data_IF_824122139304
#
_entry.id   IF_824122139304
#
_cell.length_a   1.000
_cell.length_b   1.000
_cell.length_c   1.000
_cell.angle_alpha   90.00
_cell.angle_beta   90.00
_cell.angle_gamma   90.00
#
_symmetry.space_group_name_H-M   'P 1'
#
loop_
_entity.id
_entity.type
_entity.pdbx_description
1 polymer ?
#
# COMPACT_ATOMS: atom_id res chain seq x y z
N UNK A 1 -8.99 1.57 20.47
CA UNK A 1 -9.84 0.85 19.65
C UNK A 1 -10.50 0.55 18.46
N UNK A 2 -9.47 0.47 17.49
CA UNK A 2 -9.89 0.00 16.14
C UNK A 2 -9.54 -1.72 15.76
N UNK A 3 -7.99 -2.03 16.63
CA UNK A 3 -7.71 -3.14 16.49
C UNK A 3 -8.69 -4.11 17.45
N UNK A 4 -9.13 -3.29 18.40
CA UNK A 4 -10.28 -4.47 19.01
C UNK A 4 -11.27 -4.07 18.70
N UNK A 5 -12.07 -3.56 17.75
CA UNK A 5 -13.30 -3.78 16.57
C UNK A 5 -13.00 -4.81 15.65
N UNK A 6 -11.98 -4.23 14.65
CA UNK A 6 -11.71 -5.37 13.96
C UNK A 6 -11.65 -6.56 14.73
N UNK A 7 -11.02 -6.96 15.65
CA UNK A 7 -11.24 -8.36 16.13
C UNK A 7 -12.44 -8.77 16.78
N UNK A 8 -13.05 -7.96 17.91
CA UNK A 8 -14.46 -8.46 18.03
C UNK A 8 -15.56 -8.27 17.12
N UNK A 9 -15.10 -8.18 16.20
CA UNK A 9 -15.98 -8.16 14.20
C UNK A 9 -15.85 -9.58 14.27
N UNK A 10 -14.35 -9.75 13.74
CA UNK A 10 -13.62 -11.20 12.99
C UNK A 10 -14.68 -11.77 13.98
N UNK A 11 -14.58 -12.12 15.38
CA UNK A 11 -15.01 -13.04 16.60
C UNK A 11 -16.35 -13.22 16.92
N UNK A 12 -17.36 -12.51 15.83
CA UNK A 12 -18.44 -12.62 15.57
C UNK A 12 -19.37 -11.79 16.50
N UNK A 13 -18.53 -10.58 17.29
CA UNK A 13 -19.42 -9.99 18.22
C UNK A 13 -20.15 -9.03 17.28
N UNK A 14 -21.71 -8.18 17.96
CA UNK A 14 -22.08 -7.43 17.14
C UNK A 14 -21.57 -6.15 16.44
N UNK A 15 -21.73 -5.57 15.03
CA UNK A 15 -21.20 -4.42 14.84
C UNK A 15 -21.98 -3.33 15.45
N UNK A 16 -23.27 -3.41 15.99
CA UNK A 16 -23.69 -2.65 16.61
C UNK A 16 -23.65 -2.80 18.65
N UNK A 17 -22.87 -3.33 18.43
CA UNK A 17 -22.32 -3.90 20.01
C UNK A 17 -22.46 -2.10 20.58
N UNK A 18 -22.81 -1.64 21.83
CA UNK A 18 -22.81 -0.93 22.36
C UNK A 18 -21.21 -0.45 22.68
N UNK A 19 -20.08 -1.08 22.46
CA UNK A 19 -18.85 -0.50 22.86
C UNK A 19 -18.20 0.28 21.56
N UNK A 20 -18.42 -0.46 20.22
CA UNK A 20 -18.04 0.15 19.03
C UNK A 20 -19.20 1.51 18.88
N UNK A 21 -20.13 1.35 18.81
CA UNK A 21 -21.64 2.47 18.76
C UNK A 21 -20.51 3.83 19.72
N UNK A 22 -20.26 3.02 21.11
CA UNK A 22 -20.18 4.14 21.87
C UNK A 22 -19.04 4.53 21.65
N UNK A 23 -17.96 4.18 21.34
CA UNK A 23 -16.74 4.66 20.70
C UNK A 23 -16.84 5.77 20.26
N UNK A 24 -17.25 5.58 18.49
CA UNK A 24 -17.53 6.69 17.38
C UNK A 24 -18.28 7.75 18.71
N UNK A 25 -18.99 7.56 19.16
CA UNK A 25 -20.25 8.28 19.29
C UNK A 25 -19.34 9.51 20.71
N UNK A 26 -18.27 8.64 21.02
CA UNK A 26 -17.80 9.52 22.32
C UNK A 26 -16.93 10.20 21.83
N UNK A 27 -16.16 9.98 20.47
CA UNK A 27 -15.18 10.90 19.85
C UNK A 27 -16.38 12.25 19.16
N UNK A 28 -17.21 11.98 18.83
CA UNK A 28 -17.91 13.05 18.27
C UNK A 28 -18.41 13.82 19.12
N UNK A 29 -18.97 13.34 20.41
CA UNK A 29 -19.18 14.48 22.12
C UNK A 29 -17.74 15.22 22.22
N UNK A 30 -16.75 14.73 22.41
CA UNK A 30 -15.72 15.09 22.53
C UNK A 30 -15.52 16.49 21.17
N UNK A 31 -15.78 16.02 20.00
CA UNK A 31 -15.52 17.31 19.27
C UNK A 31 -16.44 18.03 19.03
N UNK A 32 -17.63 17.45 19.31
CA UNK A 32 -18.45 18.96 19.52
C UNK A 32 -18.33 19.79 20.89
N UNK A 33 -17.58 19.04 22.04
CA UNK A 33 -17.17 19.85 23.87
C UNK A 33 -15.78 20.87 22.95
N UNK A 34 -15.32 20.38 22.30
CA UNK A 34 -14.25 20.88 21.80
C UNK A 34 -14.32 22.03 20.74
N UNK A 35 -14.62 21.84 19.78
CA UNK A 35 -15.08 23.14 18.82
C UNK A 35 -14.31 22.55 17.51
N UNK A 36 -14.95 22.96 16.45
CA UNK A 36 -14.55 22.42 15.05
C UNK A 36 -13.24 23.10 15.15
N UNK A 37 -12.46 22.14 14.79
CA UNK A 37 -11.01 21.91 14.69
C UNK A 37 -10.42 21.33 13.41
N UNK A 38 -9.57 21.91 12.08
CA UNK A 38 -9.44 20.69 11.40
C UNK A 38 -8.52 19.66 11.71
N UNK A 39 -7.45 19.32 12.68
CA UNK A 39 -7.13 18.12 13.14
C UNK A 39 -7.77 17.36 13.70
N UNK A 40 -9.08 17.76 14.61
CA UNK A 40 -10.07 17.06 15.28
C UNK A 40 -11.19 16.20 14.66
N UNK A 41 -11.30 17.10 13.25
CA UNK A 41 -11.87 16.87 12.29
C UNK A 41 -11.43 15.99 11.58
N UNK A 42 -10.24 15.91 11.43
CA UNK A 42 -9.19 14.67 10.59
C UNK A 42 -9.87 13.44 11.57
N UNK A 43 -8.96 13.51 12.45
CA UNK A 43 -9.15 12.09 13.40
C UNK A 43 -10.17 11.32 13.67
N UNK A 44 -11.63 12.28 13.84
CA UNK A 44 -13.08 12.14 13.95
C UNK A 44 -13.72 11.35 12.50
N UNK A 45 -13.11 11.88 11.23
CA UNK A 45 -12.88 11.75 10.17
C UNK A 45 -12.13 10.64 9.71
N UNK A 46 -11.48 10.08 10.08
CA UNK A 46 -10.08 9.00 9.88
C UNK A 46 -11.27 7.78 10.33
N UNK A 47 -11.81 7.86 12.03
CA UNK A 47 -12.12 6.84 12.95
C UNK A 47 -13.71 6.38 11.77
N UNK A 48 -14.14 7.36 11.40
CA UNK A 48 -16.05 7.12 10.56
C UNK A 48 -15.29 6.30 9.62
N UNK A 49 -14.23 6.45 8.56
CA UNK A 49 -13.76 6.02 7.40
C UNK A 49 -13.21 4.51 7.39
N UNK A 50 -12.08 3.64 8.74
CA UNK A 50 -12.01 2.68 8.93
C UNK A 50 -13.29 2.12 9.41
N UNK A 51 -14.31 2.60 10.27
CA UNK A 51 -15.49 2.10 10.60
C UNK A 51 -16.54 1.74 9.20
N UNK A 52 -16.21 2.57 8.16
CA UNK A 52 -17.01 2.42 7.09
C UNK A 52 -16.07 1.22 6.15
N UNK A 53 -14.93 1.28 6.11
CA UNK A 53 -14.22 0.11 5.13
C UNK A 53 -14.83 -1.24 6.00
N UNK A 54 -14.40 -1.34 7.54
CA UNK A 54 -15.19 -2.37 7.91
C UNK A 54 -16.37 -3.12 7.46
N UNK A 55 -17.65 -1.86 7.83
CA UNK A 55 -18.95 -2.31 7.74
C UNK A 55 -18.46 -3.06 5.87
N UNK A 56 -18.30 -2.28 4.83
CA UNK A 56 -17.86 -3.18 3.65
C UNK A 56 -17.39 -4.13 3.88
N UNK A 57 -16.46 -4.51 4.13
CA UNK A 57 -15.71 -6.18 4.23
C UNK A 57 -16.95 -7.02 4.79
N UNK A 58 -17.36 -6.67 6.02
CA UNK A 58 -18.70 -7.58 6.24
C UNK A 58 -20.10 -7.91 5.18
N UNK A 59 -19.84 -6.97 4.25
CA UNK A 59 -21.06 -6.86 3.14
C UNK A 59 -21.24 -8.27 2.58
N UNK A 60 -19.70 -9.30 2.86
CA UNK A 60 -20.50 -11.11 2.45
C UNK A 60 -21.50 -11.64 3.17
N UNK A 61 -21.53 -11.08 4.64
CA UNK A 61 -22.27 -11.44 5.63
C UNK A 61 -23.13 -11.03 6.03
N UNK A 62 -23.01 -9.58 5.72
CA UNK A 62 -24.62 -8.87 6.36
C UNK A 62 -24.38 -7.65 5.27
N UNK A 63 -25.10 -8.35 3.59
CA UNK A 63 -25.18 -7.62 2.59
C UNK A 63 -26.47 -5.92 2.62
N UNK A 64 -27.47 -6.08 3.31
CA UNK A 64 -28.26 -5.42 3.46
C UNK A 64 -27.80 -3.74 4.09
N UNK A 65 -27.23 -4.45 5.34
CA UNK A 65 -26.36 -2.97 6.32
C UNK A 65 -25.44 -2.73 6.21
N UNK A 66 -24.68 -3.17 5.03
CA UNK A 66 -22.87 -2.88 5.34
C UNK A 66 -22.87 -1.53 4.26
N UNK A 67 -24.00 -1.65 3.35
CA UNK A 67 -23.98 -1.04 2.16
C UNK A 67 -24.46 0.83 2.67
N UNK A 68 -25.39 0.70 3.10
CA UNK A 68 -25.92 1.89 4.14
C UNK A 68 -25.09 2.17 4.85
N UNK A 69 -24.70 1.24 5.61
CA UNK A 69 -23.43 1.74 6.86
C UNK A 69 -22.33 2.56 6.28
N UNK A 70 -21.70 1.63 5.01
CA UNK A 70 -20.47 2.24 4.79
C UNK A 70 -21.21 3.55 4.36
N UNK A 71 -21.70 3.55 3.22
CA UNK A 71 -22.44 5.15 2.67
C UNK A 71 -22.04 6.42 4.30
N UNK A 72 -23.54 6.38 5.38
CA UNK A 72 -23.45 7.00 6.17
C UNK A 72 -22.13 7.48 6.82
N UNK A 73 -20.88 6.28 7.13
CA UNK A 73 -19.85 6.79 7.56
C UNK A 73 -19.27 7.56 6.63
N UNK A 74 -18.94 7.22 5.33
CA UNK A 74 -18.28 8.13 3.98
C UNK A 74 -18.88 9.40 4.44
N UNK A 75 -20.39 9.48 4.22
CA UNK A 75 -21.18 10.88 4.31
C UNK A 75 -20.63 11.39 5.54
N UNK A 76 -20.68 11.11 6.64
CA UNK A 76 -20.27 11.81 8.03
C UNK A 76 -18.67 12.33 7.94
N UNK A 77 -17.95 11.66 7.51
CA UNK A 77 -16.27 11.94 7.39
C UNK A 77 -16.24 13.08 6.17
N UNK A 78 -17.32 12.95 5.00
CA UNK A 78 -17.39 14.20 4.18
C UNK A 78 -17.37 15.26 4.73
N UNK A 79 -18.96 15.12 5.43
CA UNK A 79 -19.49 16.42 6.41
C UNK A 79 -18.15 16.55 7.58
N UNK A 80 -17.79 16.27 8.12
CA UNK A 80 -16.12 16.99 9.05
C UNK A 80 -15.50 17.09 8.43
N UNK A 81 -14.77 17.17 7.35
CA UNK A 81 -14.09 17.51 6.00
C UNK A 81 -14.41 18.23 5.26
N UNK A 82 -15.38 19.07 5.09
CA UNK A 82 -15.63 20.02 4.28
C UNK A 82 -15.37 21.25 4.43
N UNK A 83 -15.28 21.69 5.45
CA UNK A 83 -14.92 23.03 5.55
C UNK A 83 -13.10 22.83 5.60
N UNK A 84 -12.66 22.05 5.48
CA UNK A 84 -11.20 21.71 5.57
C UNK A 84 -10.57 21.49 4.26
N UNK A 85 -9.61 22.67 3.62
CA UNK A 85 -8.79 22.41 2.68
C UNK A 85 -7.53 22.09 2.47
N UNK A 86 -7.10 20.33 2.13
CA UNK A 86 -5.74 20.10 2.22
C UNK A 86 -4.78 21.09 2.00
N UNK A 87 -5.10 21.55 0.87
CA UNK A 87 -3.97 22.88 0.10
C UNK A 87 -3.70 24.35 0.78
N UNK A 88 -4.98 24.49 0.96
CA UNK A 88 -4.92 25.80 2.14
C UNK A 88 -4.36 25.46 3.36
N UNK A 89 -4.17 24.71 4.19
CA UNK A 89 -4.18 24.05 5.25
C UNK A 89 -2.20 23.50 5.25
N UNK A 90 -1.95 23.44 4.38
CA UNK A 90 -0.62 22.89 3.94
C UNK A 90 -0.77 21.50 4.50
N UNK A 91 -1.36 20.40 4.34
CA UNK A 91 -1.75 19.29 5.40
C UNK A 91 -1.93 18.35 4.39
N UNK A 92 -1.18 17.19 4.06
CA UNK A 92 -1.05 16.13 3.50
C UNK A 92 -1.85 14.92 3.99
N UNK A 93 -1.85 15.11 5.73
CA UNK A 93 -2.89 14.21 6.37
C UNK A 93 -4.40 14.00 5.75
N UNK A 94 -4.70 16.05 5.80
CA UNK A 94 -6.16 16.13 5.08
C UNK A 94 -6.69 15.86 4.12
N UNK A 95 -5.51 16.39 2.92
CA UNK A 95 -5.45 15.89 1.44
C UNK A 95 -5.94 14.26 1.19
N UNK A 96 -4.82 13.28 1.94
CA UNK A 96 -5.00 11.83 1.73
C UNK A 96 -6.73 11.36 2.45
N UNK A 97 -6.84 11.67 3.83
CA UNK A 97 -8.14 11.68 4.26
C UNK A 97 -9.39 12.29 2.89
N UNK A 98 -9.45 12.93 2.26
CA UNK A 98 -10.14 13.68 1.65
C UNK A 98 -10.34 12.49 0.06
N UNK A 99 -8.96 12.07 -0.15
CA UNK A 99 -9.08 11.14 -1.28
C UNK A 99 -9.09 9.59 -0.92
N UNK A 100 -9.40 9.28 0.37
CA UNK A 100 -9.87 8.25 1.07
C UNK A 100 -11.10 8.46 1.02
N UNK A 101 -11.92 9.69 1.06
CA UNK A 101 -13.50 9.78 1.14
C UNK A 101 -14.07 9.75 -0.63
N UNK A 102 -13.20 10.07 -1.21
CA UNK A 102 -13.48 10.24 -3.09
C UNK A 102 -14.18 8.29 -3.25
N UNK A 103 -12.75 7.88 -3.13
CA UNK A 103 -13.19 5.77 -3.21
C UNK A 103 -14.36 5.82 -2.31
N UNK A 104 -14.71 6.32 -1.55
CA UNK A 104 -16.26 5.50 -0.94
C UNK A 104 -17.79 6.51 -1.56
N UNK A 105 -16.95 7.45 -2.51
CA UNK A 105 -18.36 8.36 -2.71
C UNK A 105 -18.87 7.51 -4.53
N UNK A 106 -19.80 8.16 -5.07
CA UNK A 106 -20.87 7.65 -5.94
C UNK A 106 -20.19 7.81 -7.52
N UNK A 107 -19.14 8.82 -7.33
CA UNK A 107 -18.92 9.05 -9.05
C UNK A 107 -17.20 9.73 -8.39
N UNK A 108 -15.95 9.12 -8.17
CA UNK A 108 -14.66 9.85 -8.25
C UNK A 108 -13.95 10.12 -9.68
N UNK A 109 -14.23 9.64 -10.40
CA UNK A 109 -13.58 9.25 -11.79
C UNK A 109 -13.17 11.32 -11.83
N UNK A 110 -13.75 11.86 -11.82
CA UNK A 110 -13.86 13.70 -12.67
C UNK A 110 -12.71 14.59 -11.82
N UNK A 111 -11.97 13.76 -10.55
CA UNK A 111 -11.42 14.40 -9.15
C UNK A 111 -10.51 13.82 -9.10
N UNK A 112 -10.14 12.66 -9.36
CA UNK A 112 -9.72 11.13 -8.84
C UNK A 112 -8.23 11.48 -8.90
N UNK A 113 -7.87 12.16 -10.55
CA UNK A 113 -6.83 12.75 -10.50
C UNK A 113 -5.98 13.71 -9.72
N UNK A 114 -6.82 14.98 -9.98
CA UNK A 114 -6.10 16.50 -9.46
C UNK A 114 -6.13 16.06 -8.24
N UNK A 115 -7.05 15.33 -6.89
CA UNK A 115 -7.13 15.73 -5.38
C UNK A 115 -5.71 15.02 -5.34
N UNK A 116 -5.19 13.74 -5.99
CA UNK A 116 -4.47 12.66 -5.64
C UNK A 116 -2.39 14.14 -5.94
N UNK A 117 -3.11 14.97 -7.42
CA UNK A 117 -1.62 15.43 -7.83
C UNK A 117 -1.93 16.91 -6.65
N UNK A 118 -2.59 16.81 -6.14
CA UNK A 118 -2.78 17.84 -5.01
C UNK A 118 -1.97 17.45 -3.57
N UNK A 119 -2.36 16.05 -3.41
CA UNK A 119 -1.71 15.42 -2.08
C UNK A 119 -0.27 14.81 -2.52
N UNK A 120 0.09 14.73 -3.96
CA UNK A 120 1.50 14.35 -4.34
C UNK A 120 2.27 15.29 -4.03
N UNK A 121 2.04 16.71 -4.57
CA UNK A 121 2.48 18.12 -4.75
C UNK A 121 2.71 18.72 -3.23
N UNK A 122 1.89 18.10 -2.15
CA UNK A 122 1.74 18.71 -0.45
C UNK A 122 2.86 17.42 -0.14
N UNK A 123 3.27 16.18 -0.54
CA UNK A 123 4.41 15.53 0.04
C UNK A 123 4.57 14.33 -0.84
N UNK A 124 5.88 14.88 -2.13
CA UNK A 124 6.26 14.65 -2.81
C UNK A 124 7.47 13.33 -2.62
N UNK A 125 7.48 13.24 -1.17
CA UNK A 125 8.62 12.10 -0.60
C UNK A 125 8.16 11.15 -0.34
N UNK A 126 6.47 11.59 -0.40
CA UNK A 126 5.89 9.74 0.24
C UNK A 126 5.32 8.84 -0.92
N UNK A 127 5.46 8.15 -1.50
CA UNK A 127 5.18 7.20 -2.26
C UNK A 127 3.96 6.65 -1.85
N UNK A 128 3.21 6.71 -0.47
CA UNK A 128 1.95 6.15 -0.18
C UNK A 128 0.88 6.79 -1.39
N UNK A 129 0.52 7.99 -1.59
CA UNK A 129 -1.09 9.00 -2.27
C UNK A 129 -0.07 8.01 -3.87
N UNK A 130 1.12 7.80 -4.56
CA UNK A 130 1.13 7.39 -5.46
C UNK A 130 0.79 6.00 -5.80
N UNK A 131 0.70 5.16 -5.17
CA UNK A 131 0.86 3.88 -4.79
C UNK A 131 -0.76 3.45 -5.02
N UNK A 132 -1.23 4.04 -4.21
CA UNK A 132 -2.88 4.26 -4.01
C UNK A 132 -3.60 4.79 -5.15
N UNK A 133 -2.74 6.04 -6.24
CA UNK A 133 -3.30 6.62 -7.35
C UNK A 133 -3.07 5.82 -7.91
N UNK A 134 -2.08 4.56 -8.03
CA UNK A 134 -2.21 3.46 -8.91
C UNK A 134 -2.87 2.40 -9.06
N UNK A 135 -3.08 1.65 -8.41
CA UNK A 135 -4.10 1.44 -7.57
C UNK A 135 -5.89 1.49 -7.99
N UNK A 136 -5.96 2.49 -7.99
CA UNK A 136 -7.33 3.43 -7.92
C UNK A 136 -7.72 3.57 -9.89
N UNK A 137 -6.67 4.03 -10.19
CA UNK A 137 -6.49 4.03 -11.80
C UNK A 137 -6.87 2.56 -12.89
N UNK A 138 -6.96 1.74 -11.84
CA UNK A 138 -7.26 -0.11 -12.47
C UNK A 138 -8.34 -0.14 -13.21
N UNK A 139 -8.88 -0.48 -13.83
CA UNK A 139 -10.49 -1.11 -14.63
C UNK A 139 -11.44 -1.52 -13.54
N UNK A 140 -10.73 -2.07 -12.96
CA UNK A 140 -11.61 -2.47 -12.13
C UNK A 140 -12.30 -1.57 -10.48
N UNK A 141 -12.13 -0.49 -10.71
CA UNK A 141 -11.98 1.05 -9.40
C UNK A 141 -12.39 1.84 -10.35
N UNK A 142 -11.85 3.06 -10.76
CA UNK A 142 -12.22 3.93 -11.29
C UNK A 142 -11.59 4.30 -12.81
N UNK A 143 -10.12 4.29 -13.18
CA UNK A 143 -9.71 4.88 -14.42
C UNK A 143 -9.66 3.46 -15.16
N UNK A 144 -8.83 3.30 -16.20
CA UNK A 144 -8.61 2.27 -17.40
C UNK A 144 -6.74 2.12 -17.72
N UNK A 145 -6.46 1.42 -18.01
CA UNK A 145 -5.13 1.27 -18.35
C UNK A 145 -4.20 2.15 -19.58
N UNK A 146 -4.57 3.11 -20.06
CA UNK A 146 -4.40 4.24 -20.78
C UNK A 146 -4.02 5.39 -19.65
N UNK A 147 -5.48 5.68 -18.62
CA UNK A 147 -5.07 6.83 -18.33
C UNK A 147 -3.86 6.25 -16.66
N UNK A 148 -3.63 4.95 -16.63
CA UNK A 148 -3.08 4.74 -15.37
C UNK A 148 -1.27 5.13 -15.93
N UNK A 149 -0.87 4.45 -17.40
CA UNK A 149 0.24 4.67 -17.69
C UNK A 149 0.83 6.29 -17.84
N UNK A 150 -0.36 6.85 -18.60
CA UNK A 150 0.03 8.54 -18.52
C UNK A 150 -0.28 9.12 -17.31
N UNK A 151 -0.77 8.79 -16.14
CA UNK A 151 -0.77 9.70 -14.96
C UNK A 151 0.86 9.26 -14.18
N UNK A 152 1.07 8.07 -14.65
CA UNK A 152 2.57 6.98 -13.78
C UNK A 152 3.70 8.12 -14.56
N UNK A 153 3.73 8.64 -15.94
CA UNK A 153 4.76 9.45 -16.17
C UNK A 153 4.46 10.67 -15.72
N UNK A 154 3.21 11.57 -16.01
CA UNK A 154 3.06 12.78 -14.98
C UNK A 154 3.60 12.98 -13.66
N UNK A 155 3.25 11.55 -13.22
CA UNK A 155 3.82 11.68 -11.54
C UNK A 155 5.34 11.60 -11.35
N UNK A 156 6.11 10.85 -12.24
CA UNK A 156 7.30 10.59 -12.88
C UNK A 156 8.24 12.21 -13.17
N UNK A 157 7.47 12.60 -13.91
CA UNK A 157 8.05 13.83 -14.27
C UNK A 157 7.75 14.81 -13.31
N UNK A 158 6.37 15.30 -12.30
CA UNK A 158 6.07 15.84 -11.38
C UNK A 158 7.18 16.04 -10.34
N UNK A 159 7.31 14.15 -10.08
CA UNK A 159 8.39 14.32 -8.82
C UNK A 159 10.32 13.87 -9.12
N UNK A 160 10.49 14.30 -10.41
CA UNK A 160 11.59 13.96 -11.12
C UNK A 160 12.68 14.13 -10.45
N UNK A 161 13.06 14.97 -9.18
CA UNK A 161 13.86 15.84 -8.29
C UNK A 161 13.97 14.82 -7.39
N UNK A 162 12.66 14.80 -6.55
CA UNK A 162 12.88 13.50 -5.10
C UNK A 162 13.23 12.35 -5.65
N UNK A 163 12.30 11.57 -7.15
CA UNK A 163 12.52 10.48 -7.21
C UNK A 163 13.39 9.76 -8.89
N UNK A 164 13.65 10.36 -9.63
CA UNK A 164 13.78 10.38 -10.52
C UNK A 164 12.66 9.63 -11.46
N UNK A 165 12.98 8.33 -12.58
CA UNK A 165 12.07 7.54 -12.99
C UNK A 165 11.15 6.73 -11.65
N UNK A 166 11.50 7.14 -10.38
CA UNK A 166 11.21 6.37 -9.45
C UNK A 166 9.48 6.86 -9.08
N UNK A 167 8.98 7.64 -9.26
CA UNK A 167 7.78 7.96 -9.65
C UNK A 167 6.45 7.42 -10.76
N UNK A 168 7.01 6.80 -11.83
CA UNK A 168 6.34 6.18 -12.41
C UNK A 168 6.57 5.14 -11.87
N UNK A 169 7.47 4.13 -11.51
CA UNK A 169 7.50 2.87 -10.47
C UNK A 169 6.63 3.10 -9.15
N UNK A 170 5.92 3.66 -8.33
CA UNK A 170 5.51 4.20 -7.35
C UNK A 170 3.70 4.01 -7.87
N UNK A 171 3.61 4.98 -9.16
CA UNK A 171 2.33 4.88 -9.70
C UNK A 171 2.13 2.84 -9.79
N UNK A 172 2.79 2.66 -10.65
CA UNK A 172 2.39 0.96 -11.24
C UNK A 172 3.10 0.08 -10.25
N UNK A 173 3.42 0.28 -8.91
CA UNK A 173 3.67 -0.36 -8.00
C UNK A 173 3.39 -1.81 -7.71
N UNK A 174 1.69 -1.20 -7.20
CA UNK A 174 0.59 -2.11 -6.32
C UNK A 174 -0.16 -2.54 -7.81
N UNK A 175 -0.15 -1.92 -8.71
CA UNK A 175 -0.95 -2.09 -10.14
C UNK A 175 -0.18 -3.49 -10.46
N UNK A 176 0.33 -3.02 -11.27
CA UNK A 176 1.69 -4.82 -11.56
C UNK A 176 1.49 -6.13 -10.45
N UNK A 177 1.63 -5.63 -9.36
CA UNK A 177 1.86 -7.03 -8.54
C UNK A 177 0.20 -7.78 -8.47
N UNK A 178 -1.06 -6.80 -8.93
CA UNK A 178 -2.66 -7.21 -8.51
C UNK A 178 -3.05 -7.10 -9.90
N UNK A 179 -2.70 -7.02 -10.97
CA UNK A 179 -3.55 -6.87 -12.06
C UNK A 179 -2.36 -7.33 -13.05
N UNK A 180 -2.92 -8.06 -13.73
CA UNK A 180 -2.19 -8.94 -15.11
C UNK A 180 -2.45 -8.10 -16.18
N UNK A 181 -3.23 -7.05 -16.59
CA UNK A 181 -4.03 -6.41 -17.41
C UNK A 181 -2.81 -4.80 -17.47
N UNK A 182 -2.25 -4.35 -16.13
CA UNK A 182 -1.40 -3.56 -16.27
C UNK A 182 0.07 -3.87 -16.66
N UNK A 183 0.19 -5.25 -16.12
CA UNK A 183 1.32 -5.39 -16.06
C UNK A 183 1.96 -5.52 -17.42
N UNK A 184 1.02 -6.39 -18.62
CA UNK A 184 1.15 -6.61 -19.68
C UNK A 184 1.82 -5.18 -20.56
N UNK A 185 1.11 -3.96 -19.82
CA UNK A 185 1.28 -2.63 -20.56
C UNK A 185 2.42 -1.54 -19.94
N UNK A 186 2.99 -1.88 -19.17
CA UNK A 186 3.89 -0.75 -18.34
C UNK A 186 5.19 -1.19 -19.55
N UNK A 187 5.82 0.09 -19.31
CA UNK A 187 7.21 0.45 -19.94
C UNK A 187 8.33 -0.62 -19.04
N UNK A 188 8.63 -1.64 -18.88
CA UNK A 188 9.33 -2.20 -17.84
C UNK A 188 10.51 -1.78 -18.11
N UNK A 189 11.27 -1.27 -18.42
CA UNK A 189 12.37 -0.72 -18.83
C UNK A 189 12.61 0.64 -18.03
N UNK A 190 11.52 1.59 -18.06
CA UNK A 190 11.51 2.70 -17.17
C UNK A 190 10.68 2.13 -15.94
N UNK A 191 10.05 1.76 -15.76
CA UNK A 191 9.78 0.64 -14.15
C UNK A 191 10.98 0.38 -13.38
N UNK A 192 12.01 -0.66 -14.07
CA UNK A 192 13.01 -0.99 -13.62
C UNK A 192 14.24 -0.02 -13.01
N UNK A 193 14.47 1.03 -14.10
CA UNK A 193 14.85 2.08 -13.60
C UNK A 193 14.59 3.15 -12.74
N UNK A 194 13.32 3.45 -12.61
CA UNK A 194 12.44 3.73 -11.34
C UNK A 194 12.93 2.94 -9.78
N UNK A 195 13.04 1.77 -9.89
CA UNK A 195 12.98 0.64 -8.79
C UNK A 195 14.92 1.25 -8.57
N UNK A 196 15.27 1.38 -8.71
CA UNK A 196 16.75 1.92 -8.64
C UNK A 196 17.34 3.30 -8.38
N UNK A 197 16.17 4.21 -9.22
CA UNK A 197 16.37 5.70 -8.16
C UNK A 197 15.53 5.90 -7.33
N UNK A 198 14.92 5.36 -6.76
CA UNK A 198 13.64 5.43 -5.23
C UNK A 198 14.80 4.77 -4.76
N UNK A 199 15.77 3.63 -4.92
CA UNK A 199 16.95 3.08 -3.97
C UNK A 199 17.84 4.52 -3.95
N UNK A 200 18.19 4.74 -4.64
CA UNK A 200 19.30 5.73 -4.77
C UNK A 200 18.66 7.02 -4.22
N UNK A 201 17.22 7.14 -4.09
CA UNK A 201 17.20 8.28 -3.42
C UNK A 201 16.68 8.22 -1.83
N UNK A 202 16.42 6.84 -1.50
CA UNK A 202 16.51 6.47 -0.26
C UNK A 202 16.80 5.38 0.06
N UNK A 203 18.22 4.87 0.29
CA UNK A 203 19.09 3.62 0.33
C UNK A 203 19.00 2.79 1.55
N UNK A 204 17.73 3.36 2.76
CA UNK A 204 17.82 2.71 3.88
C UNK A 204 16.97 1.07 3.78
N UNK A 205 17.80 0.27 4.83
CA UNK A 205 17.04 -1.19 4.69
C UNK A 205 15.76 -1.40 4.49
N UNK A 206 14.63 -0.60 5.44
CA UNK A 206 13.40 -0.47 4.97
C UNK A 206 12.83 -1.01 3.42
N UNK A 207 13.45 0.38 2.90
CA UNK A 207 12.84 0.60 1.37
C UNK A 207 13.76 -0.74 0.46
N UNK A 208 15.12 -1.19 0.91
CA UNK A 208 15.75 -2.11 0.18
C UNK A 208 15.05 -3.30 0.30
N UNK A 209 14.44 -3.67 1.85
CA UNK A 209 13.80 -4.85 2.33
C UNK A 209 12.32 -4.61 1.01
N UNK A 210 11.68 -3.76 0.83
CA UNK A 210 10.42 -3.23 0.64
C UNK A 210 10.20 -3.47 -0.97
N UNK A 211 11.79 -3.32 -1.74
CA UNK A 211 12.04 -3.60 -3.33
C UNK A 211 12.23 -4.82 -3.49
N UNK A 212 12.75 -5.42 -2.80
CA UNK A 212 13.11 -6.85 -2.28
C UNK A 212 12.23 -7.61 -2.48
N UNK A 213 11.25 -7.43 -1.73
CA UNK A 213 10.65 -8.53 -1.02
C UNK A 213 9.71 -8.29 -2.20
N UNK A 214 9.18 -7.05 -2.36
CA UNK A 214 8.24 -6.98 -3.79
C UNK A 214 8.59 -7.67 -5.32
N UNK A 215 9.69 -7.79 -5.65
CA UNK A 215 11.08 -8.38 -6.78
C UNK A 215 10.81 -10.11 -6.49
N UNK A 216 10.77 -10.69 -5.32
CA UNK A 216 11.48 -11.88 -4.83
C UNK A 216 10.08 -12.84 -4.52
N UNK A 217 8.86 -11.85 -3.87
CA UNK A 217 7.48 -12.36 -3.71
C UNK A 217 6.51 -11.85 -4.48
N UNK A 218 5.85 -10.52 -4.36
CA UNK A 218 5.04 -10.20 -4.87
C UNK A 218 4.36 -10.20 -6.32
N UNK A 219 6.18 -10.04 -7.17
CA UNK A 219 5.78 -10.82 -8.72
C UNK A 219 5.71 -12.16 -8.84
N UNK A 220 5.65 -13.30 -8.16
CA UNK A 220 5.82 -14.43 -8.30
C UNK A 220 5.00 -14.84 -9.17
N UNK A 221 4.79 -15.90 -10.39
CA UNK A 221 3.85 -15.88 -11.29
C UNK A 221 2.84 -16.95 -10.08
N UNK A 222 1.65 -16.47 -10.11
CA UNK A 222 0.18 -16.71 -9.71
C UNK A 222 -0.37 -17.51 -10.42
N UNK A 223 -0.82 -19.03 -10.06
CA UNK A 223 -1.84 -19.68 -10.65
C UNK A 223 -3.13 -18.96 -11.72
N UNK A 224 -2.73 -19.16 -12.78
CA UNK A 224 -4.05 -18.24 -13.96
C UNK A 224 -3.23 -17.11 -14.13
N UNK A 225 -2.50 -16.93 -13.79
CA UNK A 225 -1.44 -15.42 -14.56
C UNK A 225 -1.28 -15.16 -16.38
N UNK A 226 -2.04 -14.16 -16.51
CA UNK A 226 -1.73 -13.80 -18.15
C UNK A 226 -0.38 -14.40 -18.68
N UNK A 227 -0.80 -15.49 -19.94
CA UNK A 227 0.94 -15.37 -20.35
C UNK A 227 1.30 -14.07 -20.76
N UNK A 228 0.66 -13.18 -21.25
CA UNK A 228 2.02 -11.43 -21.68
C UNK A 228 2.05 -11.23 -20.57
N UNK A 229 1.88 -11.34 -18.72
CA UNK A 229 2.32 -10.80 -17.97
C UNK A 229 3.72 -10.87 -17.29
N UNK A 230 3.76 -12.77 -17.82
CA UNK A 230 4.88 -13.44 -17.67
C UNK A 230 5.92 -12.64 -17.74
N UNK A 231 6.53 -12.42 -19.05
CA UNK A 231 7.56 -11.75 -19.45
C UNK A 231 8.34 -10.43 -18.24
N UNK A 232 7.38 -9.28 -18.39
CA UNK A 232 7.35 -8.43 -17.89
C UNK A 232 7.54 -8.72 -16.36
N UNK A 233 6.69 -9.41 -15.57
CA UNK A 233 7.03 -9.64 -14.27
C UNK A 233 8.44 -10.71 -14.15
N UNK A 234 8.76 -11.25 -14.74
CA UNK A 234 10.01 -12.05 -14.77
C UNK A 234 11.39 -10.96 -14.86
N UNK A 235 11.13 -9.93 -15.45
CA UNK A 235 11.90 -9.10 -16.05
C UNK A 235 12.43 -8.22 -14.53
N UNK A 236 11.03 -8.00 -13.94
CA UNK A 236 11.35 -6.65 -12.67
C UNK A 236 11.51 -7.78 -11.65
N UNK A 237 11.40 -8.98 -11.23
CA UNK A 237 11.51 -10.15 -10.34
C UNK A 237 13.01 -10.54 -10.03
N UNK A 238 13.66 -10.77 -11.78
CA UNK A 238 15.01 -10.71 -12.08
C UNK A 238 16.07 -9.55 -10.63
N UNK A 239 15.35 -8.55 -10.57
CA UNK A 239 16.33 -7.29 -9.89
C UNK A 239 15.95 -7.36 -8.49
N UNK A 240 15.19 -8.74 -7.78
CA UNK A 240 15.40 -9.42 -6.57
C UNK A 240 16.98 -10.08 -6.16
N UNK A 241 18.00 -10.53 -7.24
CA UNK A 241 19.24 -11.28 -6.83
C UNK A 241 20.22 -9.63 -6.88
N UNK A 242 20.21 -9.08 -7.49
CA UNK A 242 20.71 -7.43 -8.00
C UNK A 242 20.75 -7.09 -5.97
N UNK A 243 19.32 -6.80 -5.88
CA UNK A 243 19.53 -6.21 -4.54
C UNK A 243 19.25 -6.69 -3.36
N UNK A 244 19.60 -7.93 -3.46
CA UNK A 244 19.54 -8.92 -2.20
C UNK A 244 21.01 -8.65 -1.88
N UNK A 245 21.78 -8.93 -2.98
CA UNK A 245 23.54 -9.14 -2.98
C UNK A 245 24.15 -7.76 -2.92
N UNK A 246 23.62 -7.11 -3.44
CA UNK A 246 24.01 -5.47 -3.41
C UNK A 246 23.80 -4.83 -1.92
N UNK A 247 22.54 -4.97 -1.42
CA UNK A 247 22.48 -4.01 -0.93
C UNK A 247 21.64 -4.44 0.67
N UNK A 248 21.03 -5.86 0.51
CA UNK A 248 20.41 -6.10 1.72
C UNK A 248 21.62 -6.57 2.89
N UNK A 249 21.10 -6.13 4.00
CA UNK A 249 22.12 -6.22 5.28
C UNK A 249 21.12 -6.44 6.35
N UNK A 250 20.30 -6.20 6.48
CA UNK A 250 18.84 -6.93 7.60
C UNK A 250 17.83 -6.82 6.60
N UNK A 251 17.09 -7.74 7.63
CA UNK A 251 15.75 -8.34 7.12
C UNK A 251 14.26 -7.67 7.95
N UNK A 252 13.39 -7.24 7.59
CA UNK A 252 12.33 -6.81 8.05
C UNK A 252 11.27 -7.67 7.71
N UNK A 253 11.16 -8.69 8.66
CA UNK A 253 9.84 -10.09 8.53
C UNK A 253 8.62 -8.94 8.00
N UNK A 254 7.76 -8.62 8.54
CA UNK A 254 6.82 -7.43 8.30
C UNK A 254 6.54 -6.77 6.78
N UNK A 255 7.87 -6.41 6.13
CA UNK A 255 7.57 -6.44 4.76
C UNK A 255 7.67 -7.65 4.04
N UNK A 256 8.02 -8.36 3.98
CA UNK A 256 8.36 -9.64 3.62
C UNK A 256 6.86 -10.07 3.73
N UNK A 257 6.39 -10.32 4.62
CA UNK A 257 4.92 -11.12 4.56
C UNK A 257 4.11 -10.54 4.18
N UNK A 258 4.35 -9.15 4.46
CA UNK A 258 2.94 -8.26 2.97
C UNK A 258 3.12 -8.11 1.81
N UNK A 259 4.04 -8.65 0.86
CA UNK A 259 4.76 -8.62 0.20
C UNK A 259 3.96 -10.10 -0.02
N UNK A 260 4.42 -11.30 0.71
CA UNK A 260 3.15 -12.50 0.09
C UNK A 260 2.46 -12.05 0.12
N UNK A 261 1.54 -11.13 0.82
CA UNK A 261 -0.29 -11.11 0.06
C UNK A 261 -0.04 -9.84 -1.32
N UNK A 262 1.18 -10.02 -2.01
CA UNK A 262 0.84 -8.44 -2.81
C UNK A 262 0.70 -7.30 -2.54
N UNK A 263 0.86 -7.30 -1.42
CA UNK A 263 0.73 -5.92 -0.75
C UNK A 263 -0.77 -5.75 -0.78
N UNK A 264 -1.61 -6.78 -0.79
CA UNK A 264 -3.06 -6.11 -0.62
C UNK A 264 -3.20 -6.50 0.97
N UNK A 265 -3.85 -4.96 1.02
CA UNK A 265 -3.82 -4.68 2.71
C UNK A 265 -5.63 -5.27 3.05
N UNK A 266 -6.44 -5.50 2.15
CA UNK A 266 -7.57 -6.30 2.40
C UNK A 266 -7.38 -7.83 3.28
N UNK A 267 -6.47 -8.44 3.55
CA UNK A 267 -5.86 -9.31 4.21
C UNK A 267 -5.84 -9.42 5.84
N UNK A 268 -6.21 -9.24 6.35
CA UNK A 268 -6.43 -9.14 7.93
C UNK A 268 -5.59 -10.14 8.61
N UNK A 269 -4.09 -9.65 9.27
CA UNK A 269 -3.40 -10.26 10.25
C UNK A 269 -3.96 -10.39 11.36
N UNK A 270 -4.46 -11.60 11.60
CA UNK A 270 -4.95 -11.70 13.06
C UNK A 270 -3.94 -12.05 14.12
N UNK A 271 -2.54 -12.07 13.95
CA UNK A 271 -1.64 -12.49 15.11
C UNK A 271 -0.54 -11.69 14.28
N UNK A 272 0.02 -10.39 14.73
CA UNK A 272 1.40 -9.14 14.10
C UNK A 272 2.36 -11.09 14.45
N UNK A 273 2.51 -11.47 15.39
CA UNK A 273 3.35 -12.34 15.26
C UNK A 273 3.52 -13.38 14.64
N UNK A 274 2.59 -14.36 14.11
CA UNK A 274 2.15 -15.11 13.44
C UNK A 274 2.53 -14.47 11.76
N UNK A 275 2.33 -13.15 11.34
CA UNK A 275 2.65 -12.43 9.96
C UNK A 275 3.77 -12.52 9.96
N UNK A 276 4.44 -11.86 11.07
CA UNK A 276 6.00 -11.76 11.10
C UNK A 276 6.67 -13.35 11.20
N UNK A 277 6.31 -14.16 11.38
CA UNK A 277 6.87 -15.41 11.52
C UNK A 277 6.64 -15.91 9.96
N UNK A 278 5.26 -15.75 9.25
CA UNK A 278 5.71 -16.42 8.22
C UNK A 278 6.29 -15.66 7.45
N UNK A 279 6.24 -13.97 7.35
CA UNK A 279 7.39 -13.04 6.31
C UNK A 279 8.97 -13.60 6.26
N UNK A 280 9.11 -13.78 8.11
CA UNK A 280 10.73 -14.18 7.91
C UNK A 280 10.82 -15.58 7.49
N UNK A 281 9.85 -16.27 7.39
CA UNK A 281 9.99 -17.73 6.82
C UNK A 281 9.97 -17.64 5.36
N UNK A 282 9.25 -17.03 4.78
CA UNK A 282 9.46 -16.79 2.91
C UNK A 282 10.49 -16.17 2.91
N UNK A 283 11.18 -14.76 3.31
CA UNK A 283 12.46 -14.04 3.13
C UNK A 283 13.42 -15.12 3.34
N UNK A 284 13.49 -16.00 4.30
CA UNK A 284 14.98 -17.12 4.09
C UNK A 284 14.50 -18.21 3.40
N UNK A 285 13.30 -18.78 3.08
CA UNK A 285 13.40 -19.47 1.90
C UNK A 285 13.68 -18.58 0.09
N UNK A 286 13.94 -17.14 -0.14
CA UNK A 286 13.93 -16.82 -1.19
C UNK A 286 15.69 -16.48 -0.93
N UNK A 287 16.44 -16.58 -0.07
CA UNK A 287 17.51 -16.03 0.36
C UNK A 287 18.47 -17.56 0.25
N UNK A 288 17.72 -18.69 0.39
CA UNK A 288 18.13 -19.57 0.69
C UNK A 288 18.59 -19.94 -1.09
N UNK A 289 17.36 -19.97 -1.73
CA UNK A 289 17.10 -20.35 -3.11
C UNK A 289 18.31 -19.34 -3.79
N UNK A 290 18.28 -18.00 -3.92
CA UNK A 290 19.54 -17.09 -3.98
C UNK A 290 21.23 -17.13 -3.98
N UNK A 291 21.24 -18.27 -2.88
CA UNK A 291 22.48 -18.34 -2.57
C UNK A 291 22.43 -19.95 -2.46
N UNK A 292 22.19 -20.82 -3.07
CA UNK A 292 21.66 -22.19 -3.22
C UNK A 292 22.99 -22.81 -3.66
N UNK A 293 23.93 -21.88 -4.54
CA UNK A 293 25.26 -22.68 -5.05
C UNK A 293 25.92 -22.23 -3.72
N UNK A 294 26.36 -21.73 -3.45
CA UNK A 294 27.48 -20.89 -2.26
C UNK A 294 26.93 -22.01 -1.13
N UNK A 295 26.05 -22.39 -0.86
CA UNK A 295 25.79 -23.31 0.50
C UNK A 295 25.72 -24.63 0.25
N UNK A 296 25.79 -25.23 -1.00
CA UNK A 296 26.15 -26.45 -1.48
C UNK A 296 27.79 -26.14 -0.97
N UNK A 297 28.12 -25.27 -1.63
CA UNK A 297 29.83 -25.74 -1.73
C UNK A 297 29.87 -25.29 -0.28
N UNK A 298 29.66 -25.40 0.61
CA UNK A 298 29.72 -25.87 2.02
C UNK A 298 29.96 -24.11 2.80
N UNK A 299 29.71 -23.13 1.98
CA UNK A 299 30.19 -21.95 2.27
C UNK A 299 29.21 -21.56 3.60
N UNK A 300 29.10 -20.55 4.14
CA UNK A 300 28.06 -19.82 4.93
C UNK A 300 28.24 -18.30 4.76
N UNK A 301 25.85 -17.85 4.64
CA UNK A 301 26.10 -16.98 4.48
C UNK A 301 25.92 -16.37 5.36
N UNK A 302 26.75 -15.06 5.74
CA UNK A 302 26.43 -13.55 7.00
C UNK A 302 25.93 -12.79 6.04
N UNK A 303 25.00 -11.87 6.92
CA UNK A 303 25.06 -10.96 6.54
C UNK A 303 25.50 -9.76 7.55
N UNK A 304 26.16 -8.73 7.20
CA UNK A 304 26.54 -7.55 8.40
C UNK A 304 26.13 -6.38 7.65
N UNK A 305 26.48 -5.64 8.50
CA UNK A 305 26.06 -3.78 8.67
C UNK A 305 26.93 -3.84 6.44
N UNK A 306 27.54 -4.12 6.30
CA UNK A 306 28.72 -3.67 5.40
C UNK A 306 27.98 -4.55 4.14
N UNK A 307 27.14 -5.34 4.08
CA UNK A 307 26.66 -6.30 3.03
C UNK A 307 27.00 -7.82 3.62
N UNK A 308 26.60 -8.68 2.45
CA UNK A 308 26.44 -9.95 2.57
C UNK A 308 27.81 -10.76 2.37
N UNK A 309 28.45 -11.02 3.00
CA UNK A 309 29.65 -11.74 3.56
C UNK A 309 29.39 -13.48 3.39
N UNK A 310 30.30 -14.02 2.32
CA UNK A 310 30.45 -15.70 1.99
C UNK A 310 31.73 -15.91 3.35
N UNK A 311 31.64 -16.73 4.24
CA UNK A 311 32.54 -17.32 5.00
C UNK A 311 32.96 -18.98 4.47
N UNK A 312 33.94 -19.27 4.09
CA UNK A 312 34.63 -20.39 4.06
C UNK A 312 33.88 -21.53 5.05
N UNK A 313 34.08 -22.65 4.84
CA UNK A 313 33.43 -23.81 5.60
C UNK A 313 34.43 -23.92 6.83
#
# INVERSE_FOLDING_TARGET
>A
AILAAEHALQDGADPDAPALAGGIAALEEMRDEAGAAPMLDLVVALAHLDLGWLWRRLGQTRPAQSKARFAAHVERAAALLAPHCGVTLDSPAIAAARCAILAGSGDPRDRLVDDFEDLIDLDPGNPRPMRTLGTWLLPRWFGDYRQLELEARRTAALTQDVWGAGGYTWVCFDAVAIDDGACTRIDTGFFIDGLLDILKARPDQAMVNLLTAYCALALRPGPGDLPDARRPRAEIAACASRLIRGHLTELHPLVWAHAGDRFDDAAPATSLKRYAARGQSEAMQVLAAEFSAELAAGRRVAFTPDGVVLRAP
#
